data_IF_251310037575
#
_entry.id   IF_251310037575
#
_cell.length_a   1.000
_cell.length_b   1.000
_cell.length_c   1.000
_cell.angle_alpha   90.00
_cell.angle_beta   90.00
_cell.angle_gamma   90.00
#
_symmetry.space_group_name_H-M   'P 1'
#
loop_
_entity.id
_entity.type
_entity.pdbx_description
1 polymer ?
#
# COMPACT_ATOMS: atom_id res chain seq x y z
N UNK A 1 -22.12 25.18 -8.95
CA UNK A 1 -22.81 24.43 -8.21
C UNK A 1 -21.69 24.32 -7.22
N UNK A 2 -21.63 24.94 -6.51
CA UNK A 2 -20.44 25.22 -5.36
C UNK A 2 -20.22 23.72 -5.03
N UNK A 3 -19.13 23.25 -5.10
CA UNK A 3 -18.58 21.91 -5.10
C UNK A 3 -17.95 21.73 -3.22
N UNK A 4 -19.17 21.78 -2.52
CA UNK A 4 -18.67 21.74 -0.97
C UNK A 4 -17.78 20.90 -0.47
N UNK A 5 -16.82 21.81 -0.48
CA UNK A 5 -15.48 21.03 -0.01
C UNK A 5 -15.37 20.93 1.52
N UNK A 6 -16.03 19.83 2.09
CA UNK A 6 -16.46 19.00 3.38
C UNK A 6 -14.76 18.78 3.80
N UNK A 7 -14.03 18.86 3.21
CA UNK A 7 -12.48 18.69 3.35
C UNK A 7 -11.96 19.63 4.30
N UNK A 8 -12.40 20.66 3.30
CA UNK A 8 -11.77 22.42 4.18
C UNK A 8 -12.91 22.51 5.06
N UNK A 9 -13.75 22.04 5.03
CA UNK A 9 -14.93 22.72 6.56
C UNK A 9 -13.87 21.66 7.38
N UNK A 10 -13.79 20.22 7.37
CA UNK A 10 -13.04 19.53 8.51
C UNK A 10 -12.00 20.29 9.03
N UNK A 11 -10.96 20.52 8.13
CA UNK A 11 -9.95 21.11 8.65
C UNK A 11 -9.55 22.06 9.34
N UNK A 12 -10.89 23.34 9.28
CA UNK A 12 -11.18 24.45 10.02
C UNK A 12 -11.92 23.55 11.07
N UNK A 13 -12.39 22.78 11.40
CA UNK A 13 -13.23 22.59 12.60
C UNK A 13 -11.87 21.69 13.50
N UNK A 14 -11.56 21.33 12.74
CA UNK A 14 -10.14 20.29 13.72
C UNK A 14 -8.63 21.36 13.86
N UNK A 15 -9.05 22.57 13.29
CA UNK A 15 -7.84 23.62 13.77
C UNK A 15 -6.64 23.04 12.97
N UNK A 16 -6.68 22.32 11.94
CA UNK A 16 -5.43 22.42 10.89
C UNK A 16 -4.94 23.22 10.06
N UNK A 17 -5.84 24.01 9.60
CA UNK A 17 -5.73 25.27 8.90
C UNK A 17 -4.70 26.46 9.77
N UNK A 18 -3.78 27.01 9.26
CA UNK A 18 -3.46 28.09 9.62
C UNK A 18 -2.86 29.17 8.84
N UNK A 19 -2.84 30.40 9.28
CA UNK A 19 -2.41 31.81 8.10
C UNK A 19 -3.68 32.11 7.18
N UNK A 20 -3.04 32.14 6.61
CA UNK A 20 -3.74 32.75 5.44
C UNK A 20 -4.72 31.91 4.52
N UNK A 21 -4.48 30.31 4.69
CA UNK A 21 -5.47 29.24 4.83
C UNK A 21 -6.66 28.74 5.38
N UNK A 22 -6.54 29.40 6.48
CA UNK A 22 -7.49 29.55 7.34
C UNK A 22 -8.69 30.23 6.98
N UNK A 23 -8.16 31.82 6.88
CA UNK A 23 -8.90 33.02 6.72
C UNK A 23 -9.02 32.91 5.21
N UNK A 24 -8.86 32.40 4.42
CA UNK A 24 -9.78 32.18 3.09
C UNK A 24 -10.20 30.84 3.05
N UNK A 25 -10.27 29.73 3.59
CA UNK A 25 -11.02 28.68 4.10
C UNK A 25 -12.76 29.66 4.94
N UNK A 26 -12.52 30.21 6.10
CA UNK A 26 -13.32 31.12 6.71
C UNK A 26 -14.66 31.95 5.98
N UNK A 27 -13.64 32.74 5.18
CA UNK A 27 -14.35 33.62 4.32
C UNK A 27 -14.99 32.67 3.33
N UNK A 28 -14.36 31.62 2.61
CA UNK A 28 -15.27 30.85 1.59
C UNK A 28 -16.74 30.02 2.36
N UNK A 29 -16.19 29.44 3.56
CA UNK A 29 -17.16 29.15 4.64
C UNK A 29 -18.23 30.29 4.80
N UNK A 30 -18.05 31.37 5.36
CA UNK A 30 -19.09 32.50 5.52
C UNK A 30 -19.95 32.63 4.72
N UNK A 31 -19.42 32.89 3.05
CA UNK A 31 -20.33 33.02 2.27
C UNK A 31 -20.99 31.72 1.34
N UNK A 32 -21.33 31.28 2.61
CA UNK A 32 -22.50 29.70 1.88
C UNK A 32 -22.91 29.07 3.17
N UNK A 33 -24.25 29.49 3.35
CA UNK A 33 -25.23 29.05 4.86
C UNK A 33 -24.84 27.46 4.82
N UNK A 34 -24.67 26.81 4.14
CA UNK A 34 -24.59 24.98 4.10
C UNK A 34 -23.23 24.83 4.78
N UNK A 35 -22.29 25.16 4.65
CA UNK A 35 -21.03 25.35 4.73
C UNK A 35 -21.12 25.62 6.02
N UNK A 36 -21.31 26.98 6.60
CA UNK A 36 -21.78 27.22 8.07
C UNK A 36 -21.93 26.44 8.86
N UNK A 37 -23.43 25.71 8.85
CA UNK A 37 -23.86 24.81 9.29
C UNK A 37 -23.05 23.61 9.70
N UNK A 38 -22.30 22.62 8.27
CA UNK A 38 -21.63 21.74 8.25
C UNK A 38 -20.47 21.93 9.59
N UNK A 39 -20.12 23.11 9.52
CA UNK A 39 -18.98 23.53 10.51
C UNK A 39 -19.33 23.91 11.86
N UNK A 40 -20.51 24.19 11.83
CA UNK A 40 -20.98 24.07 13.84
C UNK A 40 -21.40 22.63 13.72
N UNK A 41 -21.97 22.11 13.54
CA UNK A 41 -22.27 20.43 13.52
C UNK A 41 -20.66 19.52 13.93
N UNK A 42 -19.88 20.15 13.17
CA UNK A 42 -18.28 19.70 12.99
C UNK A 42 -18.06 19.96 14.47
N UNK A 43 -18.16 21.03 14.85
CA UNK A 43 -17.72 21.63 16.64
C UNK A 43 -18.41 21.24 17.81
N UNK A 44 -19.60 20.92 17.47
CA UNK A 44 -20.50 20.52 18.40
C UNK A 44 -20.00 18.93 18.94
N UNK A 45 -19.70 17.82 17.51
CA UNK A 45 -19.94 16.45 17.53
C UNK A 45 -17.91 16.78 18.00
N UNK A 46 -17.13 17.31 17.70
CA UNK A 46 -15.77 17.31 18.34
C UNK A 46 -15.60 17.85 19.44
N UNK A 47 -16.91 19.01 20.13
CA UNK A 47 -16.62 18.89 22.07
C UNK A 47 -17.34 18.04 22.59
N UNK A 48 -18.52 16.76 21.73
CA UNK A 48 -19.05 15.98 22.20
C UNK A 48 -18.12 14.69 22.56
N UNK A 49 -17.05 14.66 21.38
CA UNK A 49 -16.02 13.53 21.20
C UNK A 49 -14.81 13.68 22.85
N UNK A 50 -14.51 15.11 22.63
CA UNK A 50 -13.80 15.60 23.72
C UNK A 50 -14.20 15.63 25.19
N UNK A 51 -15.29 15.71 25.49
CA UNK A 51 -15.67 15.43 26.55
C UNK A 51 -16.25 13.94 27.14
N UNK A 52 -16.16 13.31 25.79
CA UNK A 52 -16.00 11.88 26.40
C UNK A 52 -14.93 11.61 27.00
N UNK A 53 -15.45 10.59 27.80
CA UNK A 53 -14.45 10.24 29.26
C UNK A 53 -13.27 9.28 28.12
N UNK A 54 -12.12 9.29 27.87
CA UNK A 54 -11.21 8.78 27.43
C UNK A 54 -11.00 7.05 28.14
N UNK A 55 -11.13 6.08 27.51
CA UNK A 55 -11.49 4.63 28.37
C UNK A 55 -9.80 4.68 29.19
N UNK A 56 -10.24 5.01 30.90
CA UNK A 56 -9.19 4.56 31.42
C UNK A 56 -8.65 3.31 31.36
N UNK A 57 -7.63 2.84 30.50
CA UNK A 57 -6.84 1.84 30.50
C UNK A 57 -5.84 1.46 31.17
N UNK A 58 -5.42 0.27 31.97
CA UNK A 58 -4.51 -0.12 32.93
C UNK A 58 -3.03 0.09 31.76
N UNK A 59 -1.76 -0.08 32.11
CA UNK A 59 -0.77 -0.34 31.74
C UNK A 59 -1.12 -1.60 30.65
N UNK A 60 -1.36 -3.00 31.50
CA UNK A 60 -1.54 -3.88 30.91
C UNK A 60 -2.47 -4.27 29.63
N UNK A 61 -3.59 -3.75 30.18
CA UNK A 61 -4.69 -3.34 28.83
C UNK A 61 -3.74 -2.43 27.34
N UNK A 62 -3.54 -1.86 27.95
CA UNK A 62 -2.12 -0.62 26.78
C UNK A 62 -1.21 -1.87 26.22
N UNK A 63 -0.54 -2.52 26.69
CA UNK A 63 0.21 -3.41 26.22
C UNK A 63 -0.75 -4.60 25.29
N UNK A 64 -1.59 -5.08 25.97
CA UNK A 64 -2.33 -6.63 25.23
C UNK A 64 -3.12 -5.69 24.15
N UNK A 65 -4.08 -4.71 24.20
CA UNK A 65 -4.09 -3.52 22.87
C UNK A 65 -3.50 -3.49 22.08
N UNK A 66 -1.61 -2.99 21.97
CA UNK A 66 -0.99 -3.49 20.70
C UNK A 66 -0.56 -4.29 20.41
N UNK A 67 -0.42 -5.63 21.37
CA UNK A 67 0.18 -6.57 20.77
C UNK A 67 -1.16 -7.24 19.89
N UNK A 68 -2.45 -7.10 20.32
CA UNK A 68 -3.73 -7.26 19.32
C UNK A 68 -3.70 -6.68 18.03
N UNK A 69 -3.63 -5.37 17.98
CA UNK A 69 -3.82 -4.35 16.70
C UNK A 69 -2.28 -4.85 15.91
N UNK A 70 -1.18 -5.16 16.48
CA UNK A 70 0.56 -5.93 15.60
C UNK A 70 -0.22 -6.79 15.12
N UNK A 71 -0.74 -7.89 15.75
CA UNK A 71 -1.33 -9.04 15.20
C UNK A 71 -2.46 -9.52 14.41
N UNK A 72 -3.04 -8.17 14.73
CA UNK A 72 -4.28 -8.77 13.12
C UNK A 72 -3.67 -7.55 12.22
N UNK A 73 -2.66 -6.59 12.64
CA UNK A 73 -2.48 -6.33 11.33
C UNK A 73 -0.89 -6.60 10.52
N UNK A 74 -0.43 -7.35 11.20
CA UNK A 74 0.57 -7.95 10.63
C UNK A 74 0.43 -8.88 9.41
N UNK A 75 1.43 -8.10 8.25
CA UNK A 75 1.24 -9.14 6.99
C UNK A 75 1.09 -11.00 7.03
N UNK A 76 0.28 -11.51 6.22
CA UNK A 76 0.37 -12.88 6.60
C UNK A 76 1.40 -13.25 5.65
N UNK A 77 3.21 -13.52 6.23
CA UNK A 77 3.68 -13.86 5.97
C UNK A 77 3.72 -15.27 5.32
N UNK A 78 3.79 -15.06 4.01
CA UNK A 78 3.58 -16.64 3.45
C UNK A 78 5.57 -16.85 2.91
N UNK A 79 5.09 -18.16 3.48
CA UNK A 79 6.41 -19.12 3.97
C UNK A 79 7.72 -18.67 2.39
N UNK A 80 6.80 -18.22 1.08
CA UNK A 80 7.20 -18.11 -0.19
C UNK A 80 8.23 -17.14 -0.28
N UNK A 81 7.83 -15.76 0.51
CA UNK A 81 8.47 -14.88 0.64
C UNK A 81 9.79 -15.04 1.18
N UNK A 82 9.70 -15.78 2.17
CA UNK A 82 11.01 -15.75 2.80
C UNK A 82 12.10 -16.53 2.41
N UNK A 83 11.59 -17.89 1.59
CA UNK A 83 12.47 -18.41 0.46
C UNK A 83 12.96 -17.62 -0.33
N UNK A 84 12.47 -16.93 -1.11
CA UNK A 84 12.63 -15.77 -2.34
C UNK A 84 14.44 -15.46 -2.04
N UNK A 85 14.74 -14.95 -1.40
CA UNK A 85 16.00 -14.76 -1.08
C UNK A 85 17.04 -15.89 -1.38
N UNK A 86 16.44 -17.10 -0.86
CA UNK A 86 17.74 -18.66 -1.37
C UNK A 86 17.52 -18.41 -2.21
N UNK A 87 16.54 -18.68 -3.22
CA UNK A 87 16.06 -18.88 -4.71
C UNK A 87 16.50 -18.21 -5.36
N UNK A 88 16.79 -16.87 -4.96
CA UNK A 88 17.40 -15.62 -5.93
C UNK A 88 19.08 -15.39 -5.82
N UNK A 89 19.80 -16.27 -4.54
CA UNK A 89 21.20 -16.95 -4.52
C UNK A 89 21.46 -18.38 -5.44
N UNK A 90 20.43 -19.07 -5.15
CA UNK A 90 20.38 -20.71 -5.79
C UNK A 90 20.83 -20.02 -7.82
N UNK A 91 19.78 -19.19 -8.06
CA UNK A 91 19.93 -18.34 -9.81
C UNK A 91 21.58 -17.55 -10.11
N UNK A 92 21.60 -17.02 -9.10
CA UNK A 92 22.87 -16.53 -9.49
C UNK A 92 23.91 -17.14 -9.42
N UNK A 93 24.55 -18.36 -8.45
CA UNK A 93 25.47 -19.18 -8.85
C UNK A 93 25.45 -19.64 -9.98
N UNK A 94 24.17 -20.65 -10.54
CA UNK A 94 23.93 -21.14 -11.70
C UNK A 94 24.27 -20.32 -12.81
N UNK A 95 23.90 -18.80 -13.31
CA UNK A 95 24.44 -17.95 -13.93
C UNK A 95 26.07 -17.70 -14.17
N UNK A 96 26.47 -17.71 -12.90
CA UNK A 96 27.93 -17.83 -13.11
C UNK A 96 28.79 -18.83 -13.45
N UNK A 97 28.10 -19.61 -13.31
CA UNK A 97 28.81 -21.37 -13.56
C UNK A 97 28.39 -21.06 -15.12
N UNK A 98 27.13 -21.66 -15.37
CA UNK A 98 26.81 -21.25 -17.22
C UNK A 98 27.79 -20.48 -17.57
N UNK A 99 28.00 -19.36 -17.37
CA UNK A 99 28.73 -18.60 -17.98
C UNK A 99 30.36 -18.59 -17.85
N UNK A 100 30.59 -19.18 -16.78
CA UNK A 100 31.92 -19.78 -16.67
C UNK A 100 32.39 -20.87 -17.64
N UNK A 101 31.19 -21.84 -17.64
CA UNK A 101 31.22 -23.25 -18.69
C UNK A 101 31.68 -22.42 -19.84
N UNK A 102 30.87 -21.22 -20.23
CA UNK A 102 30.47 -20.62 -21.61
C UNK A 102 32.15 -20.24 -22.14
N UNK A 103 32.66 -19.21 -21.26
CA UNK A 103 34.17 -18.59 -21.32
C UNK A 103 35.34 -20.05 -21.42
N UNK A 104 34.73 -20.90 -20.51
CA UNK A 104 35.90 -22.01 -20.49
C UNK A 104 36.55 -22.71 -21.77
N UNK A 105 34.97 -22.53 -22.58
CA UNK A 105 35.43 -23.47 -24.19
C UNK A 105 35.59 -22.79 -25.05
N UNK A 106 35.88 -21.48 -25.15
CA UNK A 106 36.66 -20.50 -26.10
C UNK A 106 37.82 -20.74 -26.92
N UNK A 107 37.83 -22.53 -26.99
CA UNK A 107 38.69 -22.97 -28.04
C UNK A 107 39.25 -24.04 -29.27
N UNK A 108 38.49 -23.74 -29.98
CA UNK A 108 38.55 -24.55 -31.63
C UNK A 108 37.77 -25.27 -31.69
N UNK A 109 36.70 -24.48 -33.21
CA UNK A 109 36.69 -26.02 -33.98
C UNK A 109 35.55 -25.75 -34.61
N UNK A 110 34.86 -25.09 -35.75
CA UNK A 110 33.77 -25.56 -36.46
C UNK A 110 33.14 -26.98 -36.18
N UNK A 111 31.43 -26.29 -36.39
CA UNK A 111 30.48 -27.37 -36.68
C UNK A 111 29.49 -26.30 -37.13
N UNK A 112 29.93 -25.82 -38.55
CA UNK A 112 28.40 -26.17 -39.57
C UNK A 112 27.10 -26.45 -39.34
N UNK A 113 26.16 -25.72 -39.27
CA UNK A 113 25.29 -26.42 -40.02
C UNK A 113 23.65 -27.65 -38.72
N UNK A 114 22.94 -26.59 -38.46
CA UNK A 114 21.55 -26.51 -39.55
C UNK A 114 20.39 -25.66 -38.56
N UNK A 115 19.89 -25.06 -39.17
CA UNK A 115 18.61 -24.45 -39.08
C UNK A 115 17.63 -25.58 -39.67
N UNK A 116 16.47 -26.26 -39.23
CA UNK A 116 15.15 -24.98 -39.40
C UNK A 116 14.01 -25.67 -38.44
N UNK A 117 13.41 -24.27 -38.71
CA UNK A 117 11.84 -24.50 -38.54
C UNK A 117 10.76 -25.40 -37.87
N UNK A 118 10.29 -25.36 -36.80
CA UNK A 118 9.06 -25.50 -36.93
C UNK A 118 8.11 -25.18 -35.60
N UNK A 119 6.77 -24.16 -35.68
CA UNK A 119 5.60 -24.09 -35.76
C UNK A 119 5.22 -25.13 -34.74
N UNK A 120 3.84 -24.85 -34.46
CA UNK A 120 2.82 -25.86 -34.08
C UNK A 120 2.78 -25.83 -32.76
N UNK A 121 1.78 -26.33 -31.44
CA UNK A 121 0.54 -25.32 -31.70
C UNK A 121 -0.34 -25.08 -30.06
N UNK A 122 -1.12 -24.31 -30.07
CA UNK A 122 -2.35 -24.49 -28.96
C UNK A 122 -3.08 -25.41 -29.06
N UNK A 123 -3.48 -26.06 -27.54
CA UNK A 123 -4.24 -26.98 -27.59
C UNK A 123 -4.98 -27.35 -26.13
N UNK A 124 -5.84 -26.31 -25.94
CA UNK A 124 -6.73 -26.46 -24.68
C UNK A 124 -7.52 -27.92 -24.86
N UNK A 125 -7.80 -28.44 -23.54
CA UNK A 125 -9.02 -29.38 -23.13
C UNK A 125 -9.31 -29.25 -21.80
N UNK A 126 -10.67 -28.53 -21.86
CA UNK A 126 -11.90 -28.56 -20.72
C UNK A 126 -12.58 -30.31 -21.28
N UNK A 127 -12.55 -31.14 -20.47
CA UNK A 127 -13.71 -32.41 -20.34
C UNK A 127 -13.71 -32.62 -18.90
N UNK A 128 -14.21 -32.98 -17.64
CA UNK A 128 -15.57 -33.04 -17.67
C UNK A 128 -15.75 -34.59 -17.51
N UNK A 129 -15.71 -34.90 -16.15
CA UNK A 129 -17.23 -35.43 -15.70
C UNK A 129 -17.11 -35.87 -14.00
#
# INVERSE_FOLDING_TARGET
MHDHDIERVAAVAEGRLTGSDLVAAEAAIASCDRCARDLEDQRLALTFMGQAAQPAMTQLERVSLHRAIRQATAPKSSRWVRLAPAFAAAAALVAVLGVASLLGRGGGGDIESAAPATVVSTTSAATSK
#
